data_IF_894749588151
#
_entry.id   IF_894749588151
#
_cell.length_a   1.000
_cell.length_b   1.000
_cell.length_c   1.000
_cell.angle_alpha   90.00
_cell.angle_beta   90.00
_cell.angle_gamma   90.00
#
_symmetry.space_group_name_H-M   'P 1'
#
loop_
_entity.id
_entity.type
_entity.pdbx_description
1 polymer ?
#
# COMPACT_ATOMS: atom_id res chain seq x y z
N UNK A 1 -13.50 21.23 -16.03
CA UNK A 1 -13.26 19.65 -15.93
C UNK A 1 -14.19 18.92 -15.81
N UNK A 2 -14.83 18.33 -16.43
CA UNK A 2 -15.58 17.48 -15.78
C UNK A 2 -14.90 15.93 -15.40
N UNK A 3 -15.35 14.99 -14.50
CA UNK A 3 -14.89 13.75 -13.83
C UNK A 3 -15.24 12.78 -14.72
N UNK A 4 -14.10 11.97 -15.03
CA UNK A 4 -14.61 10.42 -15.69
C UNK A 4 -14.44 9.56 -14.69
N UNK A 5 -15.63 8.88 -14.05
CA UNK A 5 -15.24 7.62 -13.27
C UNK A 5 -15.04 6.41 -13.96
N UNK A 6 -13.83 5.73 -13.51
CA UNK A 6 -13.19 4.49 -14.22
C UNK A 6 -13.60 3.56 -13.83
N UNK A 7 -14.22 3.50 -12.41
CA UNK A 7 -14.93 2.54 -11.54
C UNK A 7 -13.37 2.34 -10.49
N UNK A 8 -13.75 0.55 -10.34
CA UNK A 8 -12.32 0.20 -9.39
C UNK A 8 -11.29 -0.66 -9.91
N UNK A 9 -10.29 0.49 -9.90
CA UNK A 9 -9.13 -0.21 -10.68
C UNK A 9 -8.28 -1.42 -9.92
N UNK A 10 -8.21 -1.53 -8.76
CA UNK A 10 -7.19 -2.44 -8.04
C UNK A 10 -8.16 -2.58 -6.82
N UNK A 11 -8.61 -4.32 -6.32
CA UNK A 11 -8.96 -4.82 -5.02
C UNK A 11 -8.27 -6.02 -4.81
N UNK A 12 -7.79 -5.88 -3.20
CA UNK A 12 -7.20 -7.02 -3.03
C UNK A 12 -7.76 -8.33 -3.37
N UNK A 13 -7.19 -9.77 -4.05
CA UNK A 13 -7.90 -10.83 -4.42
C UNK A 13 -7.88 -11.67 -2.92
N UNK A 14 -7.40 -10.96 -2.14
CA UNK A 14 -7.01 -12.20 -0.47
C UNK A 14 -5.78 -13.24 -0.73
N UNK A 15 -5.11 -13.30 -1.80
CA UNK A 15 -4.14 -14.11 -1.72
C UNK A 15 -2.93 -13.70 -1.34
N UNK A 16 -2.81 -12.39 -1.03
CA UNK A 16 -1.31 -11.90 -0.61
C UNK A 16 -2.13 -11.58 0.82
N UNK A 17 -0.70 -12.06 1.52
CA UNK A 17 -0.89 -12.51 3.02
C UNK A 17 -0.71 -10.87 4.13
N UNK A 18 -0.30 -10.00 2.97
CA UNK A 18 0.02 -8.51 3.59
C UNK A 18 -1.06 -7.71 3.03
N UNK A 19 -1.93 -8.03 2.08
CA UNK A 19 -3.15 -7.36 1.41
C UNK A 19 -4.53 -8.44 1.38
N UNK A 20 -4.83 -9.28 2.14
CA UNK A 20 -5.79 -9.86 2.47
C UNK A 20 -7.41 -9.15 1.90
N UNK A 21 -7.52 -7.64 2.46
CA UNK A 21 -8.93 -7.10 3.03
C UNK A 21 -8.91 -5.76 1.82
N UNK A 22 -7.97 -5.18 2.13
CA UNK A 22 -7.97 -3.46 1.87
C UNK A 22 -7.07 -2.69 1.28
N UNK A 23 -7.17 -2.10 -0.01
CA UNK A 23 -6.16 -1.35 -0.17
C UNK A 23 -6.84 -0.15 -0.58
N UNK A 24 -6.22 0.86 0.36
CA UNK A 24 -6.71 2.01 1.03
C UNK A 24 -6.06 2.92 0.63
N UNK A 25 -5.59 4.71 0.95
CA UNK A 25 -4.79 5.33 0.48
C UNK A 25 -4.03 5.14 -0.51
N UNK A 26 -4.66 5.65 -1.59
CA UNK A 26 -3.94 5.39 -3.10
C UNK A 26 -3.18 6.48 -3.04
N UNK A 27 -1.53 6.47 -3.06
CA UNK A 27 -0.75 7.31 -3.72
C UNK A 27 -0.21 7.23 -5.08
N UNK A 28 -0.53 7.71 -6.42
CA UNK A 28 0.16 7.61 -7.91
C UNK A 28 1.56 8.57 -7.79
N UNK A 29 2.11 7.20 -8.72
CA UNK A 29 3.57 7.74 -9.39
C UNK A 29 3.58 7.36 -10.84
N UNK A 30 3.43 8.87 -11.71
CA UNK A 30 3.67 8.50 -12.76
C UNK A 30 4.89 7.69 -13.51
N UNK A 31 4.51 6.79 -14.22
CA UNK A 31 6.15 6.46 -15.10
C UNK A 31 6.24 6.67 -16.21
N UNK A 32 5.31 6.21 -17.15
CA UNK A 32 5.02 6.76 -18.33
C UNK A 32 3.67 6.81 -19.17
N UNK A 33 3.55 7.59 -19.82
CA UNK A 33 1.74 7.74 -20.73
C UNK A 33 1.18 7.88 -19.73
N UNK A 34 -0.18 6.24 -20.04
CA UNK A 34 -1.31 6.49 -18.73
C UNK A 34 -0.82 5.18 -17.63
N UNK A 35 0.75 4.78 -17.82
CA UNK A 35 1.01 3.87 -16.92
C UNK A 35 1.53 4.66 -15.74
N UNK A 36 0.76 3.94 -14.10
CA UNK A 36 0.87 4.64 -13.31
C UNK A 36 1.24 3.40 -12.43
N UNK A 37 2.40 3.75 -11.11
CA UNK A 37 2.97 2.81 -9.56
C UNK A 37 1.86 3.59 -8.95
N UNK A 38 0.83 2.88 -8.62
CA UNK A 38 -0.11 3.63 -7.38
C UNK A 38 0.49 2.73 -6.69
N UNK A 39 0.79 3.26 -4.94
CA UNK A 39 0.64 2.53 -3.42
C UNK A 39 -0.12 2.53 -2.96
N UNK A 40 -0.37 1.63 -2.03
CA UNK A 40 -1.56 1.89 -1.28
C UNK A 40 -1.07 0.94 0.27
N UNK A 41 -2.14 1.30 1.26
CA UNK A 41 -2.14 0.20 2.33
C UNK A 41 -2.58 -0.71 2.10
N UNK A 42 -2.35 -2.40 2.47
CA UNK A 42 -2.91 -3.33 2.77
C UNK A 42 -3.37 -3.70 4.10
N UNK A 43 -3.98 -4.53 3.89
CA UNK A 43 -4.55 -5.33 5.61
C UNK A 43 -4.74 -6.72 5.58
N UNK A 44 -3.37 -6.78 6.45
CA UNK A 44 -3.30 -8.36 6.83
C UNK A 44 -4.49 -9.20 7.09
N UNK A 45 -4.51 -10.59 7.50
CA UNK A 45 -5.26 -11.45 8.39
C UNK A 45 -5.60 -10.92 9.96
N UNK A 46 -4.51 -10.00 10.37
CA UNK A 46 -5.04 -9.23 11.49
C UNK A 46 -5.08 -7.94 11.68
N UNK A 47 -4.97 -7.47 10.55
CA UNK A 47 -6.01 -6.05 10.27
C UNK A 47 -4.61 -5.08 10.47
N UNK A 48 -3.38 -5.77 10.60
CA UNK A 48 -2.22 -4.73 10.79
C UNK A 48 -1.87 -4.25 9.25
N UNK A 49 -0.98 -3.28 8.73
CA UNK A 49 -1.40 -2.24 7.43
C UNK A 49 -0.05 -2.42 6.97
N UNK A 50 0.44 -2.81 5.87
CA UNK A 50 1.12 -2.80 5.53
C UNK A 50 1.35 -2.10 3.87
N UNK A 51 2.49 -1.45 3.56
CA UNK A 51 2.45 -0.65 2.26
C UNK A 51 2.81 -1.24 1.03
N UNK A 52 2.28 -1.56 -0.04
CA UNK A 52 2.40 -2.37 -1.52
C UNK A 52 2.19 -0.91 -2.36
N UNK A 53 2.17 -1.59 -3.51
CA UNK A 53 2.25 -1.07 -5.53
C UNK A 53 1.73 -1.96 -6.48
N UNK A 54 1.28 -0.90 -7.01
CA UNK A 54 0.43 -1.68 -7.90
C UNK A 54 1.12 -0.92 -9.59
N UNK A 55 1.05 -1.74 -10.54
CA UNK A 55 1.06 -0.58 -11.80
C UNK A 55 0.04 -1.00 -12.72
N UNK A 56 -0.77 0.14 -12.90
CA UNK A 56 -1.83 -0.05 -13.88
C UNK A 56 -1.58 0.88 -15.04
N UNK A 57 -2.47 0.71 -16.39
CA UNK A 57 -2.56 1.19 -17.29
C UNK A 57 -3.58 1.59 -17.20
N UNK A 58 -4.06 3.16 -17.69
CA UNK A 58 -5.23 3.67 -17.12
C UNK A 58 -5.76 3.84 -18.64
N UNK A 59 -4.75 3.73 -19.62
CA UNK A 59 -5.90 3.56 -21.16
C UNK A 59 -6.26 3.08 -21.52
N UNK A 60 -6.00 1.63 -21.16
CA UNK A 60 -6.70 0.16 -20.91
C UNK A 60 -7.69 0.24 -19.83
N UNK A 61 -8.72 0.90 -19.31
CA UNK A 61 -9.34 0.96 -18.42
C UNK A 61 -9.09 0.68 -17.27
N UNK A 62 -7.66 0.91 -16.82
CA UNK A 62 -7.14 0.20 -15.13
C UNK A 62 -6.82 -0.91 -15.33
N UNK A 63 -6.08 -1.43 -16.60
CA UNK A 63 -5.33 -2.77 -16.85
C UNK A 63 -4.10 -3.20 -15.25
N UNK A 64 -4.40 -3.74 -14.76
CA UNK A 64 -3.42 -4.46 -13.56
C UNK A 64 -2.27 -5.09 -14.77
N UNK A 65 -0.50 -4.21 -14.30
CA UNK A 65 0.60 -4.77 -15.01
C UNK A 65 1.15 -5.70 -14.49
N UNK A 66 1.13 -5.47 -12.91
CA UNK A 66 1.89 -5.60 -12.19
C UNK A 66 1.69 -5.52 -10.57
N UNK A 67 1.83 -6.87 -10.10
CA UNK A 67 1.61 -6.67 -8.36
C UNK A 67 2.32 -7.53 -7.98
N UNK A 68 3.86 -6.71 -7.10
CA UNK A 68 4.49 -7.33 -6.27
C UNK A 68 3.65 -8.58 -5.42
N UNK A 69 5.02 -9.86 -4.96
CA UNK A 69 3.85 -10.74 -4.20
C UNK A 69 4.48 -9.93 -2.59
N UNK A 70 5.45 -9.63 -2.23
CA UNK A 70 5.93 -8.85 -1.34
C UNK A 70 5.66 -7.18 -1.25
N UNK A 71 5.46 -6.43 0.44
CA UNK A 71 5.36 -5.66 0.01
C UNK A 71 6.29 -4.53 0.06
N UNK A 72 6.46 -3.56 0.20
CA UNK A 72 7.60 -2.51 0.21
C UNK A 72 7.57 -2.60 1.82
N UNK A 73 6.54 -1.63 2.73
CA UNK A 73 7.01 -1.75 4.19
C UNK A 73 6.13 -3.14 4.55
N UNK A 74 6.69 -3.44 5.49
CA UNK A 74 5.42 -4.35 6.50
C UNK A 74 5.91 -3.68 7.83
N UNK A 75 4.79 -3.80 9.19
CA UNK A 75 5.53 -3.32 10.23
C UNK A 75 6.49 -4.05 11.14
N UNK A 76 7.07 -2.59 11.57
CA UNK A 76 8.36 -3.17 12.69
C UNK A 76 8.48 -4.46 13.03
N UNK A 77 9.54 -4.01 13.99
CA UNK A 77 10.04 -5.38 14.93
C UNK A 77 9.41 -4.60 16.20
N UNK A 78 8.71 -5.72 17.50
CA UNK A 78 7.92 -5.11 18.79
C UNK A 78 8.40 -4.24 19.21
N UNK A 79 7.94 -3.09 19.69
CA UNK A 79 7.96 -1.97 20.64
C UNK A 79 8.64 -0.64 19.60
N UNK A 80 9.00 -0.98 17.89
CA UNK A 80 8.96 -0.03 17.72
C UNK A 80 7.67 0.57 17.43
N UNK A 81 7.69 1.92 16.88
CA UNK A 81 6.71 2.95 16.85
C UNK A 81 5.30 2.68 15.26
N UNK A 82 6.33 1.48 14.61
CA UNK A 82 5.30 1.31 13.55
C UNK A 82 5.13 -0.69 13.69
N UNK A 83 5.37 -0.90 15.19
CA UNK A 83 5.10 -2.54 15.34
C UNK A 83 3.30 -2.99 14.88
N UNK A 84 2.94 -2.13 15.12
CA UNK A 84 1.50 -2.63 14.74
C UNK A 84 0.78 -2.38 13.16
N UNK A 85 1.42 -2.06 12.34
CA UNK A 85 1.49 -1.57 10.87
C UNK A 85 2.01 -0.08 11.03
N UNK A 86 1.78 -0.21 9.35
CA UNK A 86 2.33 1.10 8.37
C UNK A 86 1.41 1.61 7.27
N UNK A 87 0.98 2.73 7.47
CA UNK A 87 0.23 3.16 6.36
C UNK A 87 1.06 4.34 5.77
N UNK A 88 0.48 4.32 4.09
CA UNK A 88 1.38 5.18 3.66
C UNK A 88 0.97 6.46 3.31
N UNK A 89 1.53 7.82 3.70
CA UNK A 89 1.56 8.79 3.80
C UNK A 89 2.00 9.69 2.31
N UNK A 90 3.05 10.02 1.45
CA UNK A 90 3.48 10.13 0.80
C UNK A 90 4.38 9.35 -0.05
N UNK A 91 4.61 9.55 -1.05
CA UNK A 91 6.11 9.33 -2.08
C UNK A 91 6.56 10.98 -2.92
N UNK A 92 8.08 11.14 -2.79
CA UNK A 92 8.59 12.07 -2.92
C UNK A 92 9.92 11.67 -3.77
N UNK A 93 9.71 12.18 -4.94
CA UNK A 93 11.29 11.97 -6.19
C UNK A 93 12.17 12.82 -5.46
N UNK A 94 13.64 12.29 -4.66
CA UNK A 94 14.48 13.19 -5.05
C UNK A 94 15.98 12.61 -5.74
N UNK A 95 15.60 13.23 -7.21
CA UNK A 95 16.80 12.46 -8.29
C UNK A 95 16.35 11.35 -8.64
N UNK A 96 16.59 10.60 -8.45
CA UNK A 96 16.51 8.74 -8.78
C UNK A 96 16.18 7.97 -7.61
N UNK A 97 16.26 8.03 -6.43
CA UNK A 97 15.66 8.17 -5.03
C UNK A 97 13.90 8.64 -4.56
N UNK A 98 13.61 7.78 -4.43
CA UNK A 98 11.85 8.13 -3.85
C UNK A 98 12.30 7.91 -2.30
N UNK A 99 11.69 9.46 -1.47
CA UNK A 99 11.89 8.97 -0.18
C UNK A 99 9.64 8.51 0.05
N UNK A 100 9.71 7.68 0.82
CA UNK A 100 8.35 7.23 1.13
C UNK A 100 8.30 7.53 2.51
N UNK A 101 7.19 8.55 2.94
CA UNK A 101 7.02 8.98 4.15
C UNK A 101 5.64 8.12 4.52
N UNK A 102 5.12 7.72 5.76
CA UNK A 102 4.71 6.52 6.60
C UNK A 102 4.51 7.40 7.88
N UNK A 103 2.84 6.34 8.02
CA UNK A 103 3.01 6.91 9.46
C UNK A 103 2.54 5.22 10.11
N UNK A 104 3.50 4.94 11.28
CA UNK A 104 3.55 3.97 12.02
C UNK A 104 2.52 4.10 12.95
N UNK A 105 1.74 2.64 13.45
CA UNK A 105 0.67 2.72 14.14
C UNK A 105 1.18 1.37 15.19
N UNK A 106 1.20 1.91 16.51
CA UNK A 106 1.34 1.07 17.68
C UNK A 106 0.13 1.26 18.78
N UNK A 107 0.25 0.58 19.43
CA UNK A 107 -0.96 -0.04 20.54
C UNK A 107 -0.20 0.12 21.87
N UNK A 108 -0.17 0.52 22.40
CA UNK A 108 0.14 0.73 24.38
C UNK A 108 -0.27 -0.78 24.85
N UNK A 109 -1.32 -1.39 24.15
CA UNK A 109 -1.22 -3.00 24.74
C UNK A 109 -0.69 -4.00 23.43
N UNK A 110 -0.05 -5.25 23.78
CA UNK A 110 0.21 -5.80 22.54
C UNK A 110 -0.96 -6.15 21.34
N UNK A 111 -0.67 -6.19 20.34
CA UNK A 111 -1.30 -7.12 19.45
C UNK A 111 -1.92 -8.26 19.46
N UNK A 112 -3.29 -8.64 19.57
CA UNK A 112 -3.92 -9.89 20.33
C UNK A 112 -3.21 -11.24 19.40
N UNK A 113 -2.99 -11.70 20.04
CA UNK A 113 -2.24 -13.01 19.89
C UNK A 113 -0.95 -13.38 19.93
N UNK A 114 -0.60 -12.64 21.37
CA UNK A 114 1.40 -12.52 21.45
C UNK A 114 1.46 -12.77 23.14
N UNK A 115 1.28 -13.79 24.13
CA UNK A 115 1.72 -14.14 24.82
C UNK A 115 2.83 -13.91 25.30
N UNK A 116 3.49 -13.58 26.12
CA UNK A 116 4.95 -12.81 27.20
C UNK A 116 5.86 -13.58 26.86
#
# INVERSE_FOLDING_TARGET
MAWRKLGRIFAPSGELDWSRSHAALPVPEWIEGDIFRIYFSGRDGQNRSSIGSVIVDLAVGGKILDIPAEPILRPGARGMFDDCGVSIGSIVRAGDTRLLYYTGWNSLSPCPGKTP
#
